data_IF_563299412101
#
_entry.id   IF_563299412101
#
_cell.length_a   1.000
_cell.length_b   1.000
_cell.length_c   1.000
_cell.angle_alpha   90.00
_cell.angle_beta   90.00
_cell.angle_gamma   90.00
#
_symmetry.space_group_name_H-M   'P 1'
#
loop_
_entity.id
_entity.type
_entity.pdbx_description
1 polymer ?
#
# COMPACT_ATOMS: atom_id res chain seq x y z
N UNK A 1 -11.30 -22.12 34.55
CA UNK A 1 -11.52 -22.86 33.08
C UNK A 1 -12.97 -21.96 32.86
N UNK A 2 -12.89 -20.92 32.07
CA UNK A 2 -14.11 -20.47 30.81
C UNK A 2 -13.46 -19.03 30.25
N UNK A 3 -13.33 -19.33 29.01
CA UNK A 3 -12.94 -18.43 28.58
C UNK A 3 -14.52 -17.65 27.79
N UNK A 4 -14.16 -16.49 27.87
CA UNK A 4 -15.03 -15.45 27.24
C UNK A 4 -14.71 -14.01 26.41
N UNK A 5 -14.83 -13.47 25.41
CA UNK A 5 -14.28 -12.68 24.29
C UNK A 5 -15.14 -11.25 25.19
N UNK A 6 -14.02 -10.08 25.25
CA UNK A 6 -14.22 -8.86 24.61
C UNK A 6 -14.10 -7.69 24.42
N UNK A 7 -13.22 -7.57 23.30
CA UNK A 7 -13.51 -6.22 22.17
C UNK A 7 -12.26 -5.26 22.99
N UNK A 8 -11.56 -5.10 22.45
CA UNK A 8 -10.87 -4.22 21.83
C UNK A 8 -11.68 -2.56 22.84
N UNK A 9 -10.79 -2.33 23.56
CA UNK A 9 -10.60 -0.93 24.22
C UNK A 9 -9.11 -0.18 24.45
N UNK A 10 -9.02 0.25 23.24
CA UNK A 10 -7.62 1.01 23.28
C UNK A 10 -7.88 2.35 22.29
N UNK A 11 -7.85 2.86 23.46
CA UNK A 11 -7.71 4.56 23.43
C UNK A 11 -8.99 5.52 22.37
N UNK A 12 -10.11 5.92 22.99
CA UNK A 12 -10.77 6.66 22.14
C UNK A 12 -9.82 7.93 24.08
N UNK A 13 -9.18 8.75 23.00
CA UNK A 13 -8.95 10.31 23.92
C UNK A 13 -7.74 10.47 23.05
N UNK A 14 -8.40 11.82 22.33
CA UNK A 14 -7.55 13.27 22.04
C UNK A 14 -8.52 13.90 21.84
N UNK A 15 -9.41 14.48 22.87
CA UNK A 15 -10.26 15.26 22.94
C UNK A 15 -9.41 17.04 22.57
N UNK A 16 -9.59 17.74 21.51
CA UNK A 16 -8.47 19.06 21.20
C UNK A 16 -8.74 19.84 22.41
N UNK A 17 -8.21 20.94 23.05
CA UNK A 17 -7.95 22.17 23.85
C UNK A 17 -8.40 22.98 22.39
N UNK A 18 -9.61 23.66 22.71
CA UNK A 18 -10.23 24.36 21.89
C UNK A 18 -9.90 25.86 22.67
N UNK A 19 -8.87 26.57 22.37
CA UNK A 19 -7.91 27.49 22.69
C UNK A 19 -8.40 28.67 21.90
N UNK A 20 -9.64 29.80 22.15
CA UNK A 20 -10.21 30.43 21.33
C UNK A 20 -8.98 31.43 21.39
N UNK A 21 -9.33 31.99 19.75
CA UNK A 21 -8.55 33.74 19.34
C UNK A 21 -7.70 34.03 18.18
N UNK A 22 -8.28 34.68 17.31
CA UNK A 22 -8.13 35.41 16.16
C UNK A 22 -7.56 34.97 14.73
N UNK A 23 -8.55 35.23 14.05
CA UNK A 23 -8.04 35.87 12.35
C UNK A 23 -6.81 34.79 11.72
N UNK A 24 -7.43 34.28 10.56
CA UNK A 24 -6.76 33.74 9.91
C UNK A 24 -7.40 33.11 8.78
N UNK A 25 -7.95 33.79 7.62
CA UNK A 25 -8.52 32.79 6.68
C UNK A 25 -7.82 31.95 5.43
N UNK A 26 -7.21 30.40 5.96
CA UNK A 26 -6.83 29.88 4.85
C UNK A 26 -8.05 28.53 5.92
N UNK A 27 -8.79 28.15 4.88
CA UNK A 27 -9.15 26.88 4.62
C UNK A 27 -8.38 25.97 4.17
N UNK A 28 -7.48 25.42 4.54
CA UNK A 28 -6.80 23.89 4.45
C UNK A 28 -7.50 22.75 4.53
N UNK A 29 -8.68 22.71 3.65
CA UNK A 29 -9.44 21.13 4.03
C UNK A 29 -7.70 20.29 3.70
N UNK A 30 -7.88 19.77 4.73
CA UNK A 30 -6.66 18.56 4.73
C UNK A 30 -8.08 17.62 3.45
N UNK A 31 -7.79 17.69 2.64
CA UNK A 31 -8.40 15.81 1.86
C UNK A 31 -7.43 14.81 1.80
N UNK A 32 -7.44 14.54 3.85
CA UNK A 32 -7.37 13.40 3.82
C UNK A 32 -8.01 11.96 2.43
N UNK A 33 -7.34 11.75 1.65
CA UNK A 33 -7.84 11.36 0.06
C UNK A 33 -8.11 9.90 1.01
N UNK A 34 -9.72 9.83 0.83
CA UNK A 34 -10.29 8.15 1.01
C UNK A 34 -9.88 7.57 -0.30
N UNK A 35 -8.98 6.89 0.25
CA UNK A 35 -8.09 5.97 -1.06
C UNK A 35 -9.31 4.63 -0.83
N UNK A 36 -10.29 4.50 -1.73
CA UNK A 36 -11.39 3.66 -1.96
C UNK A 36 -10.41 1.97 -1.95
N UNK A 37 -11.21 1.26 -1.24
CA UNK A 37 -10.44 0.12 -0.71
C UNK A 37 -10.23 -1.00 -1.73
N UNK A 38 -10.07 -0.67 -2.70
CA UNK A 38 -10.42 -1.43 -4.19
C UNK A 38 -9.10 -2.33 -4.11
N UNK A 39 -9.43 -3.88 -3.66
CA UNK A 39 -8.15 -4.84 -4.11
C UNK A 39 -7.56 -4.97 -5.10
N UNK A 40 -6.38 -4.32 -5.80
CA UNK A 40 -6.00 -5.05 -6.89
C UNK A 40 -5.54 -6.59 -7.16
N UNK A 41 -5.90 -6.81 -8.00
CA UNK A 41 -5.41 -8.10 -8.05
C UNK A 41 -4.67 -8.35 -9.85
N UNK A 42 -4.18 -8.84 -10.19
CA UNK A 42 -3.45 -8.92 -11.25
C UNK A 42 -2.48 -10.62 -11.06
N UNK A 43 -2.38 -10.99 -12.85
CA UNK A 43 -1.48 -11.89 -12.98
C UNK A 43 0.42 -11.57 -12.19
N UNK A 44 0.80 -12.85 -11.88
CA UNK A 44 2.22 -12.57 -11.37
C UNK A 44 2.66 -12.93 -12.56
N UNK A 45 2.71 -13.22 -13.69
CA UNK A 45 3.05 -12.90 -14.85
C UNK A 45 3.23 -11.65 -15.63
N UNK A 46 2.50 -10.16 -15.08
CA UNK A 46 2.52 -9.04 -15.43
C UNK A 46 3.84 -8.04 -15.25
N UNK A 47 4.21 -8.03 -16.36
CA UNK A 47 5.51 -7.08 -16.23
C UNK A 47 5.27 -5.44 -15.98
N UNK A 48 6.67 -5.23 -15.69
CA UNK A 48 6.77 -3.17 -15.38
C UNK A 48 5.62 -2.48 -14.64
N UNK A 49 4.30 -3.63 -13.92
CA UNK A 49 4.08 -2.78 -12.70
C UNK A 49 4.44 -2.57 -11.34
N UNK A 50 4.18 -1.92 -10.47
CA UNK A 50 4.50 -1.12 -8.84
C UNK A 50 4.53 -2.97 -8.52
N UNK A 51 2.97 -2.97 -8.39
CA UNK A 51 2.72 -4.09 -7.70
C UNK A 51 3.44 -5.83 -8.37
N UNK A 52 3.92 -6.08 -9.25
CA UNK A 52 5.71 -7.04 -9.46
C UNK A 52 7.06 -6.29 -9.78
N UNK A 53 6.86 -5.50 -8.99
CA UNK A 53 8.15 -5.09 -8.97
C UNK A 53 8.85 -5.44 -7.59
N UNK A 54 10.45 -5.48 -7.49
CA UNK A 54 10.41 -6.34 -6.44
C UNK A 54 11.11 -4.75 -5.19
N UNK A 55 11.59 -3.28 -5.41
CA UNK A 55 11.48 -2.43 -5.03
C UNK A 55 10.20 -2.10 -4.20
N UNK A 56 9.10 -2.49 -4.44
CA UNK A 56 7.92 -1.34 -4.53
C UNK A 56 7.42 -1.95 -2.60
N UNK A 57 7.46 -1.40 -1.56
CA UNK A 57 6.99 -1.50 -0.68
C UNK A 57 5.42 -1.62 0.03
N UNK A 58 4.33 -1.25 -0.79
CA UNK A 58 3.44 -1.92 -0.72
C UNK A 58 3.21 -2.91 0.25
N UNK A 59 1.34 -3.11 0.49
CA UNK A 59 1.13 -4.03 1.14
C UNK A 59 0.70 -5.06 -0.44
N UNK A 60 0.95 -6.47 -0.48
CA UNK A 60 0.95 -7.17 -1.39
C UNK A 60 1.37 -9.10 -0.94
N UNK A 61 0.34 -10.11 -1.39
CA UNK A 61 0.58 -11.46 -0.99
C UNK A 61 0.31 -12.25 -2.68
N UNK A 62 1.07 -13.01 -2.44
CA UNK A 62 0.20 -14.47 -4.03
C UNK A 62 -0.68 -15.20 -3.54
N UNK A 63 -1.64 -15.37 -4.44
CA UNK A 63 -2.37 -16.69 -4.66
C UNK A 63 -1.96 -17.66 -4.12
N UNK A 64 -2.60 -18.66 -3.47
CA UNK A 64 -2.12 -20.41 -3.11
C UNK A 64 -1.26 -20.80 -4.28
N UNK A 65 -2.06 -20.92 -5.28
CA UNK A 65 -1.47 -21.31 -6.52
C UNK A 65 -0.41 -20.29 -7.07
N UNK A 66 0.03 -19.71 -6.54
CA UNK A 66 0.86 -18.76 -7.35
C UNK A 66 1.14 -17.92 -8.45
N UNK A 67 -0.34 -18.00 -9.17
CA UNK A 67 -0.59 -16.95 -10.33
C UNK A 67 -1.54 -15.72 -10.20
N UNK A 68 -1.85 -15.58 -8.89
CA UNK A 68 -2.67 -13.92 -8.69
C UNK A 68 -1.80 -13.53 -7.91
N UNK A 69 -1.31 -12.08 -8.17
CA UNK A 69 -0.81 -11.20 -6.83
C UNK A 69 -2.06 -10.13 -6.21
N UNK A 70 -2.13 -10.24 -5.27
CA UNK A 70 -3.02 -9.01 -4.22
C UNK A 70 -2.59 -8.54 -3.74
N UNK A 71 -2.70 -7.01 -3.98
CA UNK A 71 -2.49 -5.70 -3.78
C UNK A 71 -3.75 -4.97 -3.09
N UNK A 72 -3.25 -4.57 -1.73
CA UNK A 72 -4.51 -3.78 -1.06
C UNK A 72 -4.07 -2.22 -0.72
N UNK A 73 -2.98 -1.44 -1.33
CA UNK A 73 -2.71 -0.35 -0.52
C UNK A 73 -1.61 0.14 -1.43
N UNK A 74 -1.67 1.78 -1.75
CA UNK A 74 -0.22 2.21 -2.50
C UNK A 74 0.99 1.94 -1.59
N UNK A 75 1.87 1.54 -2.20
CA UNK A 75 3.42 1.43 -2.10
C UNK A 75 4.23 2.48 -1.94
N UNK A 76 5.41 2.93 -1.03
CA UNK A 76 6.59 3.43 -1.55
C UNK A 76 7.28 2.78 -2.60
N UNK A 77 8.03 3.88 -3.65
CA UNK A 77 9.17 3.34 -4.44
C UNK A 77 10.33 3.32 -3.91
N UNK A 78 11.40 1.92 -3.82
CA UNK A 78 12.56 2.21 -2.67
C UNK A 78 13.43 2.08 -3.92
N UNK A 79 13.06 2.14 -5.41
CA UNK A 79 14.44 1.85 -6.69
C UNK A 79 15.07 3.32 -6.44
N UNK A 80 16.12 3.09 -6.15
CA UNK A 80 16.96 4.92 -6.19
C UNK A 80 17.28 5.50 -7.77
N UNK A 81 16.91 4.59 -8.26
CA UNK A 81 17.33 4.81 -10.07
C UNK A 81 15.61 5.31 -11.18
N UNK A 82 14.96 5.10 -10.29
CA UNK A 82 13.12 5.60 -10.54
C UNK A 82 12.87 6.75 -10.54
N UNK A 83 12.49 7.37 -11.17
CA UNK A 83 11.51 8.73 -10.97
C UNK A 83 10.48 8.92 -10.11
N UNK A 84 10.18 7.96 -9.72
CA UNK A 84 9.01 7.20 -8.45
C UNK A 84 9.79 7.04 -7.33
N UNK A 85 11.13 6.94 -7.04
CA UNK A 85 12.09 6.81 -6.02
C UNK A 85 11.41 8.12 -4.89
N UNK A 86 11.46 7.20 -3.68
CA UNK A 86 10.34 8.04 -2.36
C UNK A 86 9.41 8.79 -2.79
N UNK A 87 8.23 8.54 -3.48
CA UNK A 87 7.10 8.56 -4.19
C UNK A 87 6.16 7.59 -3.68
N UNK A 88 4.74 8.00 -2.74
CA UNK A 88 3.90 6.54 -3.38
C UNK A 88 3.40 6.13 -4.18
N UNK A 89 2.89 5.10 -4.85
CA UNK A 89 2.57 5.03 -6.53
C UNK A 89 1.42 3.96 -6.17
N UNK A 90 0.31 3.76 -6.80
CA UNK A 90 -0.59 2.69 -7.01
C UNK A 90 0.07 1.29 -7.38
N UNK A 91 -0.96 0.16 -6.76
CA UNK A 91 -0.57 -1.27 -7.48
C UNK A 91 -0.33 -1.22 -8.82
N UNK A 92 -1.26 -0.71 -10.03
CA UNK A 92 -1.55 -0.53 -11.28
C UNK A 92 -0.26 0.56 -11.91
N UNK A 93 0.36 1.38 -10.82
CA UNK A 93 1.52 2.22 -11.90
C UNK A 93 2.31 1.17 -12.24
N UNK A 94 2.56 1.72 -13.88
CA UNK A 94 3.44 1.29 -15.16
C UNK A 94 3.13 1.75 -16.38
N UNK A 95 4.06 1.37 -17.27
CA UNK A 95 5.20 0.27 -16.93
C UNK A 95 6.67 1.43 -16.60
N UNK A 96 7.43 0.78 -15.89
CA UNK A 96 8.09 1.13 -15.42
C UNK A 96 9.64 0.78 -15.97
N UNK A 97 10.20 1.89 -16.36
CA UNK A 97 12.10 1.44 -17.03
C UNK A 97 12.40 0.52 -16.24
N UNK A 98 12.95 1.07 -15.24
CA UNK A 98 13.63 0.47 -14.10
C UNK A 98 13.04 -0.84 -13.18
N UNK A 99 12.25 -1.22 -13.87
CA UNK A 99 11.19 -2.40 -13.06
C UNK A 99 12.29 -3.89 -12.95
N UNK A 100 12.18 -4.42 -11.99
CA UNK A 100 12.66 -5.51 -11.87
C UNK A 100 11.48 -6.85 -10.70
N UNK A 101 11.50 -7.80 -11.28
CA UNK A 101 10.28 -8.71 -11.11
C UNK A 101 10.85 -9.15 -9.72
N UNK A 102 9.73 -9.09 -8.69
CA UNK A 102 9.41 -9.33 -7.07
C UNK A 102 10.18 -11.17 -7.25
N UNK A 103 11.13 -11.00 -6.58
CA UNK A 103 11.56 -12.31 -6.31
C UNK A 103 10.60 -13.72 -5.99
N UNK A 104 9.57 -13.71 -5.13
CA UNK A 104 8.29 -14.10 -4.87
C UNK A 104 7.91 -14.83 -6.22
N UNK A 105 7.57 -13.94 -6.78
CA UNK A 105 6.92 -14.30 -8.42
C UNK A 105 8.42 -14.80 -8.99
N UNK A 106 9.39 -15.22 -8.84
CA UNK A 106 9.94 -16.28 -10.00
C UNK A 106 9.85 -17.63 -9.17
N UNK A 107 8.99 -18.60 -9.73
CA UNK A 107 8.68 -19.74 -9.66
C UNK A 107 9.75 -20.51 -10.29
N UNK A 108 11.08 -20.90 -9.50
CA UNK A 108 11.98 -22.03 -9.79
C UNK A 108 11.16 -23.40 -10.20
N UNK A 109 10.87 -24.12 -11.41
CA UNK A 109 10.44 -25.06 -11.73
C UNK A 109 10.94 -26.19 -11.06
N UNK A 110 11.11 -26.63 -10.51
CA UNK A 110 11.64 -28.08 -9.99
C UNK A 110 11.48 -29.07 -11.02
N UNK A 111 11.99 -29.24 -11.98
CA UNK A 111 11.55 -30.51 -12.94
C UNK A 111 11.77 -31.74 -12.27
#
# INVERSE_FOLDING_TARGET
MELDHHRRHFMRRTTQLAVGGALGSLLIGVHAGETDKGVYETSTDTEGKCATCEFWGGIRKVSKDGKILIAQSVGWCNNPESHNYHNLTTPDTGPMPLWRKWGILIQEKTA
#
